data_IF_367050048334
#
_entry.id   IF_367050048334
#
_cell.length_a   1.000
_cell.length_b   1.000
_cell.length_c   1.000
_cell.angle_alpha   90.00
_cell.angle_beta   90.00
_cell.angle_gamma   90.00
#
_symmetry.space_group_name_H-M   'P 1'
#
loop_
_entity.id
_entity.type
_entity.pdbx_description
1 polymer ?
#
# COMPACT_ATOMS: atom_id res chain seq x y z
N UNK A 1 3.81 -15.49 10.27
CA UNK A 1 2.12 -15.35 9.53
C UNK A 1 2.55 -14.12 8.84
N UNK A 2 3.25 -13.87 7.87
CA UNK A 2 3.69 -12.47 7.29
C UNK A 2 3.53 -12.43 5.85
N UNK A 3 1.98 -11.22 5.74
CA UNK A 3 1.10 -11.13 4.53
C UNK A 3 1.10 -9.54 4.46
N UNK A 4 1.85 -8.71 3.89
CA UNK A 4 1.47 -7.95 3.25
C UNK A 4 3.00 -7.19 2.86
N UNK A 5 3.79 -7.74 1.18
CA UNK A 5 4.43 -7.06 0.71
C UNK A 5 3.73 -5.95 -0.13
N UNK A 6 3.76 -4.94 -0.18
CA UNK A 6 3.43 -4.15 -1.13
C UNK A 6 4.62 -4.52 -1.89
N UNK A 7 5.09 -5.57 -2.62
CA UNK A 7 5.93 -5.37 -3.71
C UNK A 7 5.52 -4.94 -5.46
N UNK A 8 5.76 -3.35 -5.31
CA UNK A 8 5.32 -2.09 -6.51
C UNK A 8 5.25 -3.18 -7.91
N UNK A 9 5.72 -4.46 -7.96
CA UNK A 9 5.35 -4.81 -9.43
C UNK A 9 4.58 -6.40 -9.50
N UNK A 10 3.85 -6.62 -7.96
CA UNK A 10 3.58 -7.67 -8.38
C UNK A 10 1.62 -7.46 -8.85
N UNK A 11 1.36 -7.94 -9.68
CA UNK A 11 -0.21 -8.23 -9.60
C UNK A 11 -1.26 -8.63 -8.27
N UNK A 12 -1.39 -7.80 -8.01
CA UNK A 12 -2.41 -7.94 -6.71
C UNK A 12 -3.91 -8.06 -7.50
N UNK A 13 -4.76 -8.97 -6.56
CA UNK A 13 -6.64 -9.17 -6.64
C UNK A 13 -6.86 -7.61 -5.59
N UNK A 14 -7.54 -6.70 -6.82
CA UNK A 14 -7.79 -5.47 -5.81
C UNK A 14 -9.56 -5.79 -6.24
N UNK A 15 -9.85 -5.62 -4.71
CA UNK A 15 -11.88 -5.05 -5.23
C UNK A 15 -11.54 -3.63 -4.46
N UNK A 16 -12.09 -2.73 -5.66
CA UNK A 16 -12.25 -1.41 -5.82
C UNK A 16 -13.42 -1.19 -5.78
N UNK A 17 -13.98 -0.07 -4.81
CA UNK A 17 -15.15 -0.08 -4.73
C UNK A 17 -15.45 1.96 -4.92
N UNK A 18 -16.02 2.39 -6.05
CA UNK A 18 -15.73 3.70 -6.53
C UNK A 18 -17.37 3.83 -7.13
N UNK A 19 -17.62 5.07 -6.66
CA UNK A 19 -19.05 5.70 -7.13
C UNK A 19 -19.74 5.12 -7.34
N UNK A 20 -20.61 4.44 -6.35
CA UNK A 20 -21.35 2.71 -6.73
C UNK A 20 -20.66 1.32 -7.57
N UNK A 21 -19.98 1.46 -8.15
CA UNK A 21 -19.34 0.35 -9.18
C UNK A 21 -18.30 -0.37 -7.97
N UNK A 22 -18.49 -1.69 -7.84
CA UNK A 22 -17.72 -2.58 -7.14
C UNK A 22 -17.07 -3.57 -8.33
N UNK A 23 -15.27 -3.30 -8.30
CA UNK A 23 -14.98 -3.86 -9.27
C UNK A 23 -13.69 -5.02 -8.72
N UNK A 24 -13.89 -6.02 -9.23
CA UNK A 24 -12.58 -7.16 -8.94
C UNK A 24 -11.30 -7.08 -9.95
N UNK A 25 -10.47 -6.54 -10.07
CA UNK A 25 -9.69 -7.04 -10.94
C UNK A 25 -8.11 -7.12 -10.45
N UNK A 26 -7.18 -7.57 -11.28
CA UNK A 26 -5.67 -7.83 -10.61
C UNK A 26 -5.14 -6.48 -11.30
N UNK A 27 -4.25 -6.15 -10.57
CA UNK A 27 -4.00 -4.52 -10.78
C UNK A 27 -2.37 -4.45 -9.61
N UNK A 28 -1.31 -3.20 -9.80
CA UNK A 28 -0.13 -2.97 -9.35
C UNK A 28 -0.57 -1.64 -8.91
N UNK A 29 0.01 -1.43 -7.83
CA UNK A 29 0.27 -0.35 -6.57
C UNK A 29 1.20 0.35 -6.88
N UNK A 30 1.81 1.50 -7.34
CA UNK A 30 2.71 2.25 -6.86
C UNK A 30 2.27 3.49 -6.69
N UNK A 31 3.09 3.49 -5.28
CA UNK A 31 3.40 4.99 -4.89
C UNK A 31 4.85 5.34 -5.33
N UNK A 32 4.76 6.89 -5.46
CA UNK A 32 6.03 7.92 -5.82
C UNK A 32 5.97 9.23 -4.98
N UNK A 33 6.93 9.80 -4.34
CA UNK A 33 7.08 10.98 -3.97
C UNK A 33 8.31 11.91 -4.64
N UNK A 34 7.65 12.52 -5.38
CA UNK A 34 8.32 13.69 -6.43
C UNK A 34 9.21 14.95 -5.14
N UNK A 35 10.23 15.22 -4.87
CA UNK A 35 10.75 16.33 -4.08
C UNK A 35 11.20 16.93 -4.96
N UNK A 36 11.40 18.16 -5.85
CA UNK A 36 11.97 18.54 -6.79
C UNK A 36 12.63 17.60 -7.87
N UNK A 37 13.58 17.54 -7.91
CA UNK A 37 14.21 16.48 -8.94
C UNK A 37 14.37 15.20 -9.21
N UNK A 38 14.18 15.05 -7.81
CA UNK A 38 13.83 13.53 -6.52
C UNK A 38 12.82 12.98 -7.14
N UNK A 39 13.04 11.53 -7.50
CA UNK A 39 11.63 10.66 -7.27
C UNK A 39 12.01 9.22 -6.46
N UNK A 40 11.31 9.20 -5.27
CA UNK A 40 11.45 8.14 -4.47
C UNK A 40 10.53 7.39 -4.61
N UNK A 41 10.97 6.21 -4.67
CA UNK A 41 9.42 4.65 -4.46
C UNK A 41 9.57 4.28 -3.59
N UNK A 42 9.10 4.26 -2.58
CA UNK A 42 8.87 3.62 -1.19
C UNK A 42 8.53 2.38 -1.43
N UNK A 43 9.39 0.95 -0.91
CA UNK A 43 9.40 -0.34 -1.12
C UNK A 43 7.94 -0.93 0.01
N UNK A 44 7.66 -0.33 0.96
CA UNK A 44 6.68 -0.36 1.94
C UNK A 44 5.56 0.74 2.26
N UNK A 45 4.88 0.81 2.75
CA UNK A 45 3.81 1.57 3.14
C UNK A 45 2.99 0.86 4.29
N UNK A 46 3.22 1.82 5.62
CA UNK A 46 2.31 1.29 6.86
C UNK A 46 3.03 0.36 7.73
N UNK A 47 4.30 -0.52 7.02
CA UNK A 47 4.90 -1.74 7.81
C UNK A 47 6.16 -1.25 8.30
N UNK A 48 6.41 -2.99 9.30
CA UNK A 48 7.43 -2.96 10.44
C UNK A 48 8.58 -2.58 9.67
N UNK A 49 9.84 -1.85 10.17
CA UNK A 49 11.10 -1.30 9.03
C UNK A 49 11.81 -2.97 8.52
N UNK A 50 12.29 -2.70 7.76
CA UNK A 50 13.17 -3.17 7.32
C UNK A 50 14.14 -3.21 6.85
N UNK A 51 15.72 -3.08 6.88
CA UNK A 51 17.05 -2.84 6.54
C UNK A 51 17.66 -2.45 5.27
N UNK A 52 16.55 -3.13 4.42
CA UNK A 52 16.09 -3.22 3.07
C UNK A 52 15.77 -2.07 2.13
N UNK A 53 14.46 -1.54 2.61
CA UNK A 53 13.33 -1.37 2.25
C UNK A 53 12.93 0.34 2.56
N UNK A 54 12.75 1.65 1.71
CA UNK A 54 12.45 2.44 2.05
C UNK A 54 11.09 3.03 2.49
N UNK A 55 10.79 2.89 3.63
CA UNK A 55 9.18 2.93 4.25
C UNK A 55 8.56 4.26 4.27
N UNK A 56 7.05 4.31 3.58
CA UNK A 56 6.18 5.32 3.90
C UNK A 56 5.37 5.26 5.12
N UNK A 57 5.08 6.03 5.63
CA UNK A 57 4.61 5.96 7.04
C UNK A 57 3.68 7.23 7.09
N UNK A 58 2.09 6.81 7.21
CA UNK A 58 1.21 7.93 7.47
C UNK A 58 0.34 7.65 8.90
N UNK A 59 -0.36 9.10 9.20
CA UNK A 59 -1.20 9.18 10.37
C UNK A 59 -1.89 8.07 10.24
N UNK A 60 -2.34 7.06 9.47
CA UNK A 60 -3.24 5.85 9.82
C UNK A 60 -2.19 4.73 10.34
N UNK A 61 -1.15 4.44 10.57
CA UNK A 61 -0.24 3.61 11.14
C UNK A 61 -0.28 3.95 12.55
N UNK A 62 0.41 4.92 13.40
CA UNK A 62 0.40 4.80 14.51
C UNK A 62 1.28 6.51 14.79
N UNK A 63 1.16 6.64 15.93
CA UNK A 63 1.77 7.81 16.23
C UNK A 63 3.22 8.27 16.22
N UNK A 64 3.99 7.14 15.59
CA UNK A 64 5.84 7.58 15.51
C UNK A 64 5.90 6.18 14.39
N UNK A 65 7.24 6.43 13.64
CA UNK A 65 7.04 5.34 12.38
C UNK A 65 7.53 4.16 13.36
N UNK A 66 8.05 4.31 14.84
CA UNK A 66 8.10 2.78 15.35
C UNK A 66 9.89 1.91 14.66
N UNK A 67 10.23 3.20 13.41
CA UNK A 67 11.21 2.56 13.50
C UNK A 67 12.82 2.70 13.89
N UNK A 68 13.95 2.03 13.87
CA UNK A 68 15.06 1.74 14.62
C UNK A 68 15.65 3.35 14.44
N UNK A 69 16.35 3.39 15.38
CA UNK A 69 16.81 5.53 15.23
C UNK A 69 18.13 4.99 14.76
N UNK A 70 18.49 4.27 14.30
CA UNK A 70 19.59 4.30 12.74
C UNK A 70 19.17 4.36 11.90
N UNK A 71 17.39 4.86 11.42
CA UNK A 71 17.20 5.09 10.26
C UNK A 71 17.81 7.00 10.27
N UNK A 72 17.19 6.82 9.10
CA UNK A 72 17.22 8.64 8.71
C UNK A 72 15.75 9.08 8.20
N UNK A 73 15.03 10.05 8.52
CA UNK A 73 13.57 10.12 7.68
C UNK A 73 13.48 11.46 7.21
N UNK A 74 12.42 11.65 6.66
CA UNK A 74 12.07 12.92 5.98
C UNK A 74 10.39 13.42 6.16
N UNK A 75 10.08 14.02 6.77
CA UNK A 75 9.17 13.99 7.71
C UNK A 75 8.41 15.93 6.34
N UNK A 76 7.21 14.95 5.85
CA UNK A 76 6.53 15.84 5.29
C UNK A 76 5.36 16.53 5.55
N UNK A 77 4.61 17.72 6.19
CA UNK A 77 3.49 17.89 6.41
C UNK A 77 2.53 17.96 5.63
N UNK A 78 0.99 18.37 6.06
CA UNK A 78 -0.06 18.22 5.11
C UNK A 78 -0.19 18.95 4.06
N UNK A 79 0.51 20.06 3.76
CA UNK A 79 0.47 21.05 2.54
C UNK A 79 1.59 20.65 1.80
N UNK A 80 2.35 19.06 1.83
CA UNK A 80 2.84 18.38 0.94
C UNK A 80 4.11 19.49 0.92
N UNK A 81 4.56 20.23 1.79
CA UNK A 81 5.86 20.48 2.11
C UNK A 81 7.40 19.78 3.19
N UNK A 82 8.36 19.62 2.65
CA UNK A 82 9.45 19.41 4.07
C UNK A 82 9.46 19.91 5.10
N UNK A 83 9.25 19.40 6.12
CA UNK A 83 9.22 19.85 7.49
C UNK A 83 10.06 19.71 7.80
N UNK A 84 11.29 18.91 7.79
CA UNK A 84 12.35 18.14 8.70
C UNK A 84 13.24 17.22 7.90
N UNK A 85 14.06 17.10 8.31
CA UNK A 85 15.19 15.86 7.29
C UNK A 85 16.40 15.71 8.56
N UNK A 86 15.29 14.42 9.51
CA UNK A 86 16.12 14.06 10.49
C UNK A 86 16.75 12.63 10.33
N UNK A 87 18.03 13.13 11.21
CA UNK A 87 19.15 11.70 11.24
C UNK A 87 19.01 10.62 12.21
N UNK A 88 18.02 10.44 12.85
CA UNK A 88 17.50 8.93 13.51
C UNK A 88 15.90 8.83 12.75
N UNK A 89 15.45 7.75 13.24
CA UNK A 89 14.00 6.66 12.57
C UNK A 89 13.10 7.31 14.52
N UNK A 90 12.08 6.88 14.15
CA UNK A 90 11.08 6.84 15.20
C UNK A 90 10.37 8.36 15.46
N UNK A 91 10.29 8.83 14.37
CA UNK A 91 9.81 10.43 14.46
C UNK A 91 8.35 10.54 14.72
N UNK A 92 8.09 11.04 15.09
CA UNK A 92 6.44 11.41 14.57
C UNK A 92 5.87 11.59 13.67
N UNK A 93 5.12 10.91 13.37
CA UNK A 93 4.12 11.25 12.03
C UNK A 93 3.12 12.85 11.95
N UNK A 94 3.65 13.38 11.45
CA UNK A 94 2.69 14.59 10.89
C UNK A 94 1.29 14.26 10.87
N UNK A 95 0.44 15.02 11.88
CA UNK A 95 -1.18 14.87 11.42
C UNK A 95 -1.18 14.98 9.99
N UNK A 96 -2.08 14.61 9.38
CA UNK A 96 -2.42 14.35 7.77
C UNK A 96 -1.00 14.32 6.82
N UNK A 97 0.34 14.50 7.72
CA UNK A 97 1.35 14.24 6.31
C UNK A 97 1.98 12.99 6.46
N UNK A 98 3.25 12.59 5.91
CA UNK A 98 3.63 11.25 6.55
C UNK A 98 5.19 11.58 6.46
N UNK A 99 5.96 10.08 6.63
CA UNK A 99 7.50 10.11 6.43
C UNK A 99 7.42 9.61 5.79
N UNK A 100 8.90 9.57 4.89
CA UNK A 100 9.67 8.34 4.30
C UNK A 100 10.89 7.65 5.16
N UNK A 101 11.03 6.98 5.65
CA UNK A 101 12.12 6.50 6.31
C UNK A 101 13.24 5.48 5.32
N UNK A 102 14.17 5.74 5.34
CA UNK A 102 15.55 5.58 5.03
C UNK A 102 16.26 4.61 6.17
N UNK A 103 16.43 2.75 5.88
CA UNK A 103 17.45 2.49 6.54
C UNK A 103 18.74 3.02 6.70
N UNK A 104 19.92 2.75 7.48
CA UNK A 104 21.07 3.26 7.68
C UNK A 104 22.09 2.95 6.66
N UNK A 105 21.66 1.75 5.77
CA UNK A 105 22.40 1.30 4.55
C UNK A 105 22.08 2.11 3.08
N UNK A 106 21.00 2.72 3.34
CA UNK A 106 20.43 3.20 2.27
C UNK A 106 20.80 5.05 2.11
N UNK A 107 21.56 5.83 1.35
CA UNK A 107 21.79 6.91 1.38
C UNK A 107 20.18 7.91 1.31
N UNK A 108 20.35 9.05 1.93
CA UNK A 108 19.17 9.58 1.63
C UNK A 108 19.46 10.61 0.27
N UNK A 109 18.42 11.00 -0.42
CA UNK A 109 18.20 12.07 -1.57
C UNK A 109 18.87 13.47 -1.04
N UNK A 110 19.38 14.31 -1.59
CA UNK A 110 19.58 15.49 -1.59
C UNK A 110 18.50 16.59 -1.95
N UNK A 111 17.72 16.66 -0.69
CA UNK A 111 16.56 17.63 -0.33
C UNK A 111 16.92 18.65 0.78
N UNK A 112 15.54 19.63 0.83
CA UNK A 112 15.98 20.64 1.90
C UNK A 112 14.54 20.74 2.31
N UNK A 113 14.40 21.23 3.24
CA UNK A 113 13.27 22.16 4.15
C UNK A 113 13.14 23.37 3.51
N UNK A 114 11.26 22.78 3.16
CA UNK A 114 10.37 23.57 2.66
C UNK A 114 10.34 23.12 1.16
N UNK A 115 11.27 22.10 0.54
CA UNK A 115 11.18 21.65 -0.97
C UNK A 115 9.59 21.39 -0.86
N UNK A 116 8.88 21.57 -2.04
CA UNK A 116 7.36 20.96 -2.61
C UNK A 116 7.40 19.30 -2.77
N UNK A 117 6.45 18.64 -2.21
CA UNK A 117 6.51 17.31 -2.38
C UNK A 117 5.08 17.34 -2.86
N UNK A 118 5.48 16.00 -4.53
CA UNK A 118 4.15 15.78 -4.74
C UNK A 118 3.94 14.37 -4.76
N UNK A 119 3.16 14.08 -4.40
CA UNK A 119 2.51 12.21 -3.79
C UNK A 119 1.74 12.02 -5.01
N UNK A 120 1.95 10.94 -5.93
CA UNK A 120 1.64 10.18 -6.70
C UNK A 120 0.80 8.84 -6.28
N UNK A 121 -0.12 8.20 -6.65
CA UNK A 121 -0.34 7.12 -6.19
C UNK A 121 -1.27 6.59 -7.71
N UNK A 122 -0.52 5.26 -8.20
CA UNK A 122 -0.56 4.93 -9.39
C UNK A 122 -1.60 3.47 -9.50
N UNK A 123 -2.57 3.02 -10.19
CA UNK A 123 -2.96 1.29 -10.29
C UNK A 123 -2.91 1.02 -11.66
N UNK A 124 -2.43 -0.07 -11.71
CA UNK A 124 -1.69 -0.18 -13.16
C UNK A 124 -2.12 -1.56 -13.27
N UNK A 125 -3.27 -1.90 -14.48
CA UNK A 125 -3.64 -2.99 -14.64
C UNK A 125 -3.04 -3.82 -15.14
N UNK A 126 -3.80 -5.43 -15.62
CA UNK A 126 -2.79 -6.24 -15.89
C UNK A 126 -2.04 -5.98 -17.36
N UNK A 127 -2.75 -5.33 -17.83
CA UNK A 127 -1.94 -4.70 -19.43
C UNK A 127 -1.61 -3.57 -19.26
N UNK A 128 -0.88 -3.09 -18.31
CA UNK A 128 0.07 -2.16 -18.20
C UNK A 128 -0.75 -0.53 -18.67
N UNK A 129 -2.18 -0.74 -18.36
CA UNK A 129 -2.98 0.47 -18.62
C UNK A 129 -3.33 0.69 -17.36
N UNK A 130 -3.30 2.49 -17.23
CA UNK A 130 -3.78 3.14 -15.70
C UNK A 130 -4.97 2.97 -15.41
N UNK A 131 -5.32 2.29 -14.14
CA UNK A 131 -6.75 2.53 -13.52
C UNK A 131 -7.39 4.37 -12.99
N UNK A 132 -7.72 4.64 -13.45
CA UNK A 132 -8.47 5.64 -13.03
C UNK A 132 -9.50 5.74 -11.77
N UNK A 133 -9.27 6.21 -10.63
CA UNK A 133 -10.26 6.32 -9.64
C UNK A 133 -10.75 7.47 -9.13
N UNK A 134 -12.03 7.58 -8.55
CA UNK A 134 -12.47 8.95 -7.97
C UNK A 134 -11.67 9.12 -6.99
N UNK A 135 -11.34 10.05 -6.09
CA UNK A 135 -11.38 10.55 -5.06
C UNK A 135 -11.85 9.71 -3.63
N UNK A 136 -13.03 9.52 -4.17
CA UNK A 136 -13.47 8.52 -2.59
C UNK A 136 -13.59 7.05 -2.96
N UNK A 137 -12.72 6.11 -4.06
CA UNK A 137 -12.66 5.22 -3.98
C UNK A 137 -12.12 4.57 -2.65
N UNK A 138 -12.72 3.50 -2.51
CA UNK A 138 -12.04 2.44 -1.60
C UNK A 138 -11.44 1.22 -2.10
N UNK A 139 -10.34 1.00 -1.87
CA UNK A 139 -9.40 -0.46 -2.49
C UNK A 139 -8.85 -0.84 -1.43
N UNK A 140 -9.29 -2.57 -1.86
CA UNK A 140 -8.90 -3.43 -0.94
C UNK A 140 -8.20 -4.20 -1.45
N UNK A 141 -6.57 -4.67 -1.13
CA UNK A 141 -5.18 -5.34 -1.96
C UNK A 141 -5.37 -6.70 -0.81
N UNK A 142 -4.49 -7.59 -1.74
CA UNK A 142 -4.31 -8.85 -1.07
C UNK A 142 -5.33 -10.22 -0.67
N UNK A 143 -5.57 -9.96 -1.31
CA UNK A 143 -7.13 -10.71 -1.22
C UNK A 143 -7.00 -12.18 -2.58
N UNK A 144 -6.68 -13.23 -2.02
CA UNK A 144 -6.69 -14.47 -3.64
C UNK A 144 -7.96 -14.44 -4.17
N UNK A 145 -8.09 -14.00 -5.48
CA UNK A 145 -9.77 -13.91 -6.20
C UNK A 145 -9.88 -14.95 -6.23
N UNK A 146 -11.24 -15.69 -5.84
CA UNK A 146 -11.74 -17.00 -5.74
C UNK A 146 -12.54 -17.20 -6.64
N UNK A 147 -13.47 -16.56 -7.00
CA UNK A 147 -14.60 -16.19 -7.91
C UNK A 147 -14.68 -15.25 -8.58
N UNK A 148 -15.28 -15.19 -10.21
CA UNK A 148 -15.44 -13.75 -10.90
C UNK A 148 -16.39 -14.28 -12.04
N UNK A 149 -17.19 -13.79 -11.82
CA UNK A 149 -18.03 -13.82 -12.68
C UNK A 149 -19.24 -15.32 -13.22
N UNK A 150 -19.31 -15.59 -11.41
CA UNK A 150 -19.53 -17.29 -11.51
C UNK A 150 -18.80 -18.21 -11.65
N UNK A 151 -17.57 -17.85 -11.82
CA UNK A 151 -16.62 -18.84 -12.64
C UNK A 151 -15.54 -19.43 -11.29
N UNK A 152 -15.36 -20.17 -10.93
CA UNK A 152 -14.06 -20.33 -9.74
C UNK A 152 -12.80 -20.11 -10.10
N UNK A 153 -11.71 -19.09 -9.66
CA UNK A 153 -10.54 -18.65 -10.19
C UNK A 153 -9.37 -19.58 -9.74
N UNK A 154 -9.07 -20.12 -10.46
CA UNK A 154 -7.45 -20.36 -10.27
C UNK A 154 -6.28 -20.15 -9.69
N UNK A 155 -6.13 -19.02 -8.89
CA UNK A 155 -5.42 -18.26 -8.28
C UNK A 155 -3.86 -18.85 -8.31
N UNK A 156 -4.30 -20.25 -7.55
CA UNK A 156 -2.73 -20.80 -7.11
C UNK A 156 -2.67 -22.64 -7.63
N UNK A 157 -2.33 -23.16 -7.81
CA UNK A 157 -2.12 -24.36 -8.30
C UNK A 157 -1.68 -24.90 -7.32
N UNK A 158 -2.27 -25.52 -6.15
CA UNK A 158 -2.19 -26.81 -5.12
C UNK A 158 -1.23 -26.49 -4.32
N UNK A 159 -1.94 -26.05 -3.26
CA UNK A 159 -1.77 -26.24 -1.50
C UNK A 159 -2.10 -27.35 -1.12
N UNK A 160 -1.78 -28.64 -0.62
CA UNK A 160 -1.62 -29.44 0.00
C UNK A 160 -1.87 -28.58 1.41
N UNK A 161 -2.64 -28.14 1.58
CA UNK A 161 -2.59 -27.01 3.07
C UNK A 161 -3.54 -27.74 3.92
N UNK A 162 -2.99 -27.97 5.20
CA UNK A 162 -4.56 -28.47 6.01
C UNK A 162 -5.79 -27.28 6.02
N UNK A 163 -7.24 -27.66 6.10
CA UNK A 163 -8.23 -27.02 6.30
C UNK A 163 -7.80 -25.96 7.50
N UNK A 164 -8.40 -24.78 7.40
CA UNK A 164 -8.47 -23.72 8.20
C UNK A 164 -9.07 -22.64 8.01
N UNK A 165 -9.44 -21.81 9.07
CA UNK A 165 -10.66 -21.44 9.18
C UNK A 165 -10.70 -19.74 8.13
N UNK A 166 -11.48 -19.41 7.36
CA UNK A 166 -11.36 -18.50 5.98
C UNK A 166 -12.29 -17.47 6.23
N UNK A 167 -12.06 -16.22 5.86
CA UNK A 167 -13.28 -15.08 6.08
C UNK A 167 -12.96 -14.80 4.07
N UNK A 168 -14.10 -14.94 3.54
CA UNK A 168 -14.34 -14.17 2.27
C UNK A 168 -15.62 -13.08 2.00
N UNK A 169 -15.22 -12.42 1.32
CA UNK A 169 -16.18 -11.04 0.58
C UNK A 169 -16.96 -11.65 -0.37
N UNK A 170 -17.47 -11.58 -0.86
CA UNK A 170 -18.80 -12.03 -2.10
C UNK A 170 -19.53 -10.76 -2.52
N UNK A 171 -19.67 -10.40 -4.06
CA UNK A 171 -20.94 -9.55 -4.37
C UNK A 171 -21.51 -10.16 -5.53
N UNK A 172 -22.89 -9.84 -5.19
CA UNK A 172 -23.92 -10.86 -5.81
C UNK A 172 -23.97 -9.89 -7.54
N UNK A 173 -24.43 -10.59 -8.33
CA UNK A 173 -25.19 -10.26 -9.30
C UNK A 173 -26.06 -8.71 -8.96
N UNK A 174 -26.77 -8.82 -8.01
CA UNK A 174 -27.48 -7.89 -7.84
C UNK A 174 -26.95 -6.58 -6.72
N UNK A 175 -25.67 -6.56 -7.02
CA UNK A 175 -24.40 -5.28 -6.43
C UNK A 175 -24.34 -5.34 -4.70
N UNK A 176 -25.08 -6.35 -3.89
CA UNK A 176 -25.63 -6.93 -2.58
C UNK A 176 -23.93 -7.60 -2.11
N UNK A 177 -23.78 -6.93 -1.21
CA UNK A 177 -22.01 -7.87 -0.45
C UNK A 177 -22.90 -8.61 0.24
N UNK A 178 -21.51 -9.56 0.63
CA UNK A 178 -22.14 -11.24 1.21
C UNK A 178 -20.86 -11.82 2.03
N UNK A 179 -20.88 -11.96 2.99
CA UNK A 179 -19.80 -12.31 4.15
C UNK A 179 -19.85 -13.65 4.65
N UNK A 180 -18.90 -14.24 3.76
CA UNK A 180 -18.97 -15.83 4.65
C UNK A 180 -17.71 -16.45 5.39
N UNK A 181 -17.97 -17.22 6.35
CA UNK A 181 -17.20 -17.30 7.37
C UNK A 181 -17.39 -19.10 7.00
N UNK A 182 -16.24 -19.19 6.76
CA UNK A 182 -16.52 -21.11 6.71
C UNK A 182 -15.36 -21.83 7.45
N UNK A 183 -15.16 -22.84 8.32
CA UNK A 183 -14.62 -23.03 9.45
C UNK A 183 -14.15 -24.34 8.75
N UNK A 184 -14.32 -24.80 7.45
CA UNK A 184 -14.03 -26.02 6.47
C UNK A 184 -13.93 -25.97 5.44
N UNK A 185 -12.97 -25.74 4.83
CA UNK A 185 -12.49 -26.09 3.62
C UNK A 185 -10.96 -27.40 3.48
#
# INVERSE_FOLDING_TARGET
MTASYLVLEQLQSLLIIDQNNIQITKASVKISVEIGDKSIIPNQVNYFSNPKDITFYNDVWASSTLTPYTNKEILIDRNFIVTEISKHGDNQIPQKGFILSFPQEISLPVVNINDSVKLNLEFIDKDGKPINLSKTASVVTGIPLLVQNGKNVIDNPKQNDSAHARIALGVRNDGTSDSCSRTDI
#
